data_IF_457912936055
#
_entry.id   IF_457912936055
#
_cell.length_a   1.000
_cell.length_b   1.000
_cell.length_c   1.000
_cell.angle_alpha   90.00
_cell.angle_beta   90.00
_cell.angle_gamma   90.00
#
_symmetry.space_group_name_H-M   'P 1'
#
loop_
_entity.id
_entity.type
_entity.pdbx_description
1 polymer ?
#
# COMPACT_ATOMS: atom_id res chain seq x y z
N UNK A 1 -26.45 9.47 -10.83
CA UNK A 1 -24.93 9.33 -10.12
C UNK A 1 -26.05 10.12 -8.48
N UNK A 2 -25.48 9.45 -7.97
CA UNK A 2 -25.83 9.59 -6.09
C UNK A 2 -24.20 10.05 -4.97
N UNK A 3 -24.07 10.86 -4.64
CA UNK A 3 -23.51 11.35 -3.92
C UNK A 3 -23.42 10.13 -2.67
N UNK A 4 -22.04 9.61 -2.90
CA UNK A 4 -21.78 8.28 -2.37
C UNK A 4 -21.96 8.41 -0.57
N UNK A 5 -21.41 9.92 0.00
CA UNK A 5 -21.22 9.64 1.47
C UNK A 5 -23.07 9.98 1.51
N UNK A 6 -23.69 10.19 0.83
CA UNK A 6 -25.19 10.78 1.28
C UNK A 6 -25.85 9.14 1.39
N UNK A 7 -25.55 8.46 -0.04
CA UNK A 7 -26.31 7.48 -0.21
C UNK A 7 -25.83 6.33 0.64
N UNK A 8 -24.74 5.92 1.62
CA UNK A 8 -24.08 5.22 2.07
C UNK A 8 -24.88 5.23 3.87
N UNK A 9 -25.06 6.76 4.08
CA UNK A 9 -25.73 7.19 5.44
C UNK A 9 -27.15 6.96 5.16
N UNK A 10 -27.77 7.28 3.82
CA UNK A 10 -29.31 6.60 3.77
C UNK A 10 -29.61 4.81 3.76
N UNK A 11 -28.45 4.10 3.33
CA UNK A 11 -28.92 2.71 3.77
C UNK A 11 -28.03 2.21 5.03
N UNK A 12 -27.38 2.83 5.90
CA UNK A 12 -26.68 2.56 6.81
C UNK A 12 -26.79 3.75 8.05
N UNK A 13 -28.66 4.34 8.58
CA UNK A 13 -28.52 5.82 9.25
C UNK A 13 -27.65 5.28 10.81
N UNK A 14 -27.80 3.87 11.13
CA UNK A 14 -26.99 4.09 13.04
C UNK A 14 -25.59 3.64 12.63
N UNK A 15 -24.90 3.52 13.86
CA UNK A 15 -23.93 2.79 13.92
C UNK A 15 -23.95 1.34 14.08
N UNK A 16 -25.35 0.87 14.35
CA UNK A 16 -25.16 -0.41 14.97
C UNK A 16 -25.91 -1.20 13.24
N UNK A 17 -26.50 -0.44 12.26
CA UNK A 17 -26.27 -0.59 11.07
C UNK A 17 -25.10 -0.80 10.18
N UNK A 18 -24.00 -0.09 10.33
CA UNK A 18 -22.73 -0.13 9.85
C UNK A 18 -22.02 -1.25 10.75
N UNK A 19 -22.05 -1.37 11.95
CA UNK A 19 -21.40 -2.48 12.70
C UNK A 19 -21.87 -4.07 12.16
N UNK A 20 -23.11 -4.17 11.90
CA UNK A 20 -23.72 -5.35 11.20
C UNK A 20 -23.32 -5.84 10.02
N UNK A 21 -22.47 -5.18 8.81
CA UNK A 21 -22.03 -4.80 7.70
C UNK A 21 -20.68 -6.12 7.71
N UNK A 22 -20.42 -7.22 7.30
CA UNK A 22 -19.01 -8.15 6.82
C UNK A 22 -18.77 -8.17 5.66
N UNK A 23 -19.81 -8.11 4.38
CA UNK A 23 -19.84 -7.84 2.94
C UNK A 23 -20.61 -6.54 2.62
N UNK A 24 -19.93 -6.32 1.61
CA UNK A 24 -20.68 -5.03 0.98
C UNK A 24 -20.24 -4.52 -0.47
N UNK A 25 -20.89 -5.04 -1.19
CA UNK A 25 -20.56 -5.39 -2.82
C UNK A 25 -21.53 -3.84 -3.36
N UNK A 26 -21.06 -3.42 -3.99
CA UNK A 26 -21.64 -1.66 -5.17
C UNK A 26 -21.25 -2.31 -6.45
N UNK A 27 -22.15 -2.36 -7.50
CA UNK A 27 -22.40 -2.95 -8.51
C UNK A 27 -22.93 -1.67 -9.54
N UNK A 28 -22.19 -1.19 -10.63
CA UNK A 28 -22.98 -0.39 -11.43
C UNK A 28 -24.14 -1.11 -12.18
N UNK A 29 -23.71 -2.34 -13.06
CA UNK A 29 -24.23 -2.59 -13.78
C UNK A 29 -25.79 -3.63 -13.44
N UNK A 30 -26.28 -4.13 -14.42
CA UNK A 30 -28.18 -4.94 -14.00
C UNK A 30 -27.50 -5.80 -13.13
N UNK A 31 -28.68 -6.08 -12.33
CA UNK A 31 -28.78 -6.70 -11.27
C UNK A 31 -30.06 -6.41 -10.13
N UNK A 32 -30.17 -7.34 -9.04
CA UNK A 32 -31.09 -7.04 -8.13
C UNK A 32 -30.24 -7.43 -6.72
N UNK A 33 -30.61 -6.42 -6.00
CA UNK A 33 -30.22 -5.81 -4.48
C UNK A 33 -30.11 -7.31 -4.30
N UNK A 34 -29.37 -7.75 -3.41
CA UNK A 34 -29.17 -9.13 -2.33
C UNK A 34 -28.68 -8.63 -1.16
N UNK A 35 -29.51 -8.58 0.02
CA UNK A 35 -29.23 -8.51 1.10
C UNK A 35 -29.59 -9.87 1.84
N UNK A 36 -29.04 -10.73 2.90
CA UNK A 36 -28.60 -11.55 3.46
C UNK A 36 -27.70 -11.05 4.57
N UNK A 37 -28.57 -11.30 6.10
CA UNK A 37 -28.22 -10.99 7.37
C UNK A 37 -26.90 -9.88 7.43
N UNK A 38 -25.72 -10.21 7.01
CA UNK A 38 -24.33 -8.61 6.88
C UNK A 38 -23.68 -9.26 5.70
N UNK A 39 -24.46 -9.50 4.77
CA UNK A 39 -23.93 -9.40 3.60
C UNK A 39 -25.09 -8.55 2.50
N UNK A 40 -23.96 -7.38 1.99
CA UNK A 40 -25.35 -6.44 1.03
C UNK A 40 -24.71 -6.43 -0.23
N UNK A 41 -25.44 -6.20 -1.17
CA UNK A 41 -24.97 -6.45 -2.69
C UNK A 41 -25.94 -5.53 -3.00
N UNK A 42 -25.46 -4.07 -3.77
CA UNK A 42 -26.31 -3.46 -4.29
C UNK A 42 -26.12 -3.39 -5.65
N UNK A 43 -26.97 -3.62 -6.77
CA UNK A 43 -27.00 -3.43 -7.94
C UNK A 43 -27.90 -1.68 -8.68
N UNK A 44 -27.11 -1.67 -9.95
CA UNK A 44 -27.26 -0.43 -10.25
C UNK A 44 -27.35 0.85 -9.64
N UNK A 45 -26.25 1.02 -9.27
CA UNK A 45 -26.12 2.06 -7.87
C UNK A 45 -24.69 2.70 -8.55
N UNK A 46 -24.98 3.91 -9.09
CA UNK A 46 -23.76 5.10 -9.65
C UNK A 46 -23.59 5.82 -8.49
N UNK A 47 -22.41 5.81 -7.36
CA UNK A 47 -21.39 6.54 -6.84
C UNK A 47 -20.87 8.04 -7.16
N UNK A 48 -21.02 8.93 -6.74
CA UNK A 48 -19.79 9.79 -6.73
C UNK A 48 -19.96 10.27 -5.64
N UNK A 49 -18.04 11.30 -5.63
CA UNK A 49 -17.13 11.76 -4.80
C UNK A 49 -16.80 11.03 -4.02
N UNK A 50 -16.11 11.45 -2.64
CA UNK A 50 -15.52 10.52 -1.24
C UNK A 50 -16.93 9.29 -1.04
N UNK A 51 -16.12 8.20 -0.63
CA UNK A 51 -17.18 7.46 -0.40
C UNK A 51 -15.87 6.42 1.09
N UNK A 52 -16.79 7.06 2.67
CA UNK A 52 -16.07 6.91 3.92
C UNK A 52 -17.02 5.69 4.81
N UNK A 53 -15.87 4.60 4.42
CA UNK A 53 -16.24 3.80 5.56
C UNK A 53 -15.94 3.61 6.66
N UNK A 54 -14.87 4.28 7.17
CA UNK A 54 -14.69 4.31 8.62
C UNK A 54 -15.28 3.86 9.22
N UNK A 55 -16.95 3.92 9.49
CA UNK A 55 -17.57 3.42 10.77
C UNK A 55 -18.12 1.49 10.21
N UNK A 56 -17.41 1.19 9.60
CA UNK A 56 -17.90 -0.12 9.34
C UNK A 56 -17.00 -0.96 9.63
N UNK A 57 -16.70 -0.97 10.99
CA UNK A 57 -15.70 -1.48 12.03
C UNK A 57 -15.56 -2.85 11.51
N UNK A 58 -16.62 -3.90 10.93
CA UNK A 58 -16.71 -5.48 11.12
C UNK A 58 -16.79 -5.67 9.55
N UNK A 59 -16.25 -4.55 8.61
CA UNK A 59 -16.36 -4.91 7.24
C UNK A 59 -15.38 -6.03 6.88
N UNK A 60 -15.29 -7.50 6.22
CA UNK A 60 -14.36 -8.37 5.81
C UNK A 60 -14.11 -8.45 4.30
N UNK A 61 -15.30 -8.50 3.48
CA UNK A 61 -15.07 -8.01 2.54
C UNK A 61 -16.03 -6.58 1.54
N UNK A 62 -15.14 -5.82 0.92
CA UNK A 62 -15.37 -4.91 -0.08
C UNK A 62 -15.14 -4.84 -1.51
N UNK A 63 -16.37 -4.70 -1.99
CA UNK A 63 -16.06 -4.76 -3.37
C UNK A 63 -17.17 -3.97 -4.53
N UNK A 64 -16.68 -2.59 -5.00
CA UNK A 64 -17.37 -1.83 -5.87
C UNK A 64 -16.57 -2.30 -7.24
N UNK A 65 -17.87 -2.43 -8.13
CA UNK A 65 -17.53 -3.51 -9.37
C UNK A 65 -18.24 -2.67 -10.58
N UNK A 66 -17.54 -2.35 -12.02
CA UNK A 66 -18.31 -0.98 -12.71
C UNK A 66 -18.10 -1.97 -13.93
N UNK A 67 -18.42 -3.35 -14.24
CA UNK A 67 -19.05 -4.47 -15.16
C UNK A 67 -17.78 -4.19 -16.09
N UNK A 68 -16.29 -4.04 -16.53
CA UNK A 68 -16.23 -3.33 -17.41
C UNK A 68 -16.73 -2.49 -18.66
N UNK A 69 -17.94 -1.38 -17.72
CA UNK A 69 -18.61 -0.43 -18.16
C UNK A 69 -17.06 0.38 -19.22
N UNK A 70 -17.28 0.97 -20.12
CA UNK A 70 -16.25 2.45 -20.54
C UNK A 70 -16.49 3.42 -19.89
N UNK A 71 -17.47 3.29 -18.80
CA UNK A 71 -18.01 4.18 -17.50
C UNK A 71 -17.16 4.37 -16.24
N UNK A 72 -16.18 5.32 -15.89
CA UNK A 72 -15.51 5.32 -14.79
C UNK A 72 -16.64 5.43 -13.34
N UNK A 73 -16.46 4.74 -12.11
CA UNK A 73 -17.18 5.14 -11.13
C UNK A 73 -17.01 6.43 -10.78
N UNK A 74 -17.36 7.47 -10.62
CA UNK A 74 -16.59 8.57 -10.24
C UNK A 74 -16.92 9.05 -8.74
N UNK A 75 -16.88 7.81 -7.97
CA UNK A 75 -15.90 7.59 -6.74
C UNK A 75 -14.67 8.11 -6.84
N UNK A 76 -14.10 9.38 -6.30
CA UNK A 76 -12.85 9.72 -6.44
C UNK A 76 -11.38 9.57 -5.07
N UNK A 77 -12.30 9.15 -3.41
CA UNK A 77 -11.47 9.27 -2.66
C UNK A 77 -12.48 7.84 -1.73
N UNK A 78 -12.07 6.68 -1.45
CA UNK A 78 -11.96 5.89 -0.50
C UNK A 78 -11.44 5.92 0.86
N UNK A 79 -12.46 6.03 1.65
CA UNK A 79 -11.33 5.98 3.22
C UNK A 79 -12.28 4.57 3.90
N UNK A 80 -11.15 3.87 4.21
CA UNK A 80 -11.26 2.00 4.91
C UNK A 80 -10.25 2.09 6.16
N UNK A 81 -9.79 3.21 6.54
CA UNK A 81 -8.48 3.31 7.55
C UNK A 81 -9.27 2.51 8.66
N UNK A 82 -9.99 2.35 9.14
CA UNK A 82 -11.04 1.68 10.06
C UNK A 82 -11.24 0.53 10.02
N UNK A 83 -11.62 0.00 9.01
CA UNK A 83 -11.54 -1.37 8.31
C UNK A 83 -10.47 -2.28 8.75
N UNK A 84 -10.44 -2.53 10.32
CA UNK A 84 -9.29 -3.44 10.72
C UNK A 84 -9.49 -5.11 10.23
N UNK A 85 -10.93 -5.24 9.82
CA UNK A 85 -11.13 -6.68 9.62
C UNK A 85 -11.38 -6.96 8.18
N UNK A 86 -10.78 -5.92 7.65
CA UNK A 86 -11.21 -6.06 5.85
C UNK A 86 -9.73 -7.23 5.71
N UNK A 87 -10.36 -8.22 4.84
CA UNK A 87 -9.91 -9.51 4.36
C UNK A 87 -9.49 -9.37 2.54
N UNK A 88 -10.83 -8.93 2.28
CA UNK A 88 -10.93 -9.02 0.21
C UNK A 88 -11.13 -7.59 0.15
N UNK A 89 -10.09 -7.01 -0.78
CA UNK A 89 -10.89 -5.38 -0.77
C UNK A 89 -10.62 -5.92 -2.89
N UNK A 90 -11.76 -4.91 -3.17
CA UNK A 90 -12.14 -5.31 -5.15
C UNK A 90 -12.10 -4.28 -5.33
N UNK A 91 -11.48 -3.21 -5.95
CA UNK A 91 -12.14 -2.32 -6.55
C UNK A 91 -11.83 -2.02 -8.31
N UNK A 92 -12.84 -1.82 -9.19
CA UNK A 92 -13.10 -1.80 -10.48
C UNK A 92 -13.49 -0.82 -10.92
N UNK A 93 -13.19 -0.31 -12.09
CA UNK A 93 -13.29 1.15 -12.85
C UNK A 93 -13.74 2.26 -11.82
N UNK A 94 -12.81 2.51 -11.20
CA UNK A 94 -12.83 4.08 -10.43
C UNK A 94 -12.11 5.09 -10.59
N UNK A 95 -12.68 6.24 -10.59
CA UNK A 95 -11.55 7.55 -10.75
C UNK A 95 -10.61 7.76 -9.44
N UNK A 96 -10.67 6.99 -8.50
CA UNK A 96 -9.75 7.56 -7.51
C UNK A 96 -8.19 7.03 -7.80
N UNK A 97 -7.47 8.11 -7.72
CA UNK A 97 -6.26 8.78 -8.02
C UNK A 97 -4.62 8.27 -6.65
N UNK A 98 -5.65 8.43 -5.27
CA UNK A 98 -5.04 8.00 -4.57
C UNK A 98 -5.75 6.35 -3.85
N UNK A 99 -4.77 5.47 -3.20
CA UNK A 99 -5.74 4.43 -2.18
C UNK A 99 -4.65 4.33 -1.21
N UNK A 100 -5.08 4.29 0.48
CA UNK A 100 -4.52 3.72 1.25
C UNK A 100 -4.77 3.01 2.03
N UNK A 101 -3.75 1.91 2.33
CA UNK A 101 -3.64 0.27 3.13
C UNK A 101 -3.13 0.33 4.11
N UNK A 102 -2.44 1.47 4.57
CA UNK A 102 -1.25 1.93 6.13
C UNK A 102 -2.45 0.75 7.20
N UNK A 103 -3.48 0.86 7.43
CA UNK A 103 -4.38 0.03 8.28
C UNK A 103 -4.82 -1.55 8.27
N UNK A 104 -5.22 -1.65 6.96
CA UNK A 104 -5.70 -2.93 6.52
C UNK A 104 -4.92 -4.00 6.48
N UNK A 105 -4.24 -4.76 7.73
CA UNK A 105 -3.08 -5.39 7.60
C UNK A 105 -3.71 -7.05 7.23
N UNK A 106 -4.98 -7.16 7.59
CA UNK A 106 -5.63 -8.30 7.43
C UNK A 106 -5.54 -8.90 6.05
N UNK A 107 -5.87 -7.59 4.65
CA UNK A 107 -5.87 -8.17 3.32
C UNK A 107 -5.32 -9.35 3.42
N UNK A 108 -6.35 -10.28 2.60
CA UNK A 108 -5.47 -11.66 1.91
C UNK A 108 -5.72 -11.49 0.61
N UNK A 109 -6.59 -10.80 0.23
CA UNK A 109 -6.66 -10.42 -1.60
C UNK A 109 -6.85 -9.23 -1.88
N UNK A 110 -6.36 -8.62 -2.87
CA UNK A 110 -6.21 -7.15 -3.65
C UNK A 110 -6.61 -6.98 -4.66
N UNK A 111 -7.42 -6.61 -5.77
CA UNK A 111 -7.88 -6.90 -6.67
C UNK A 111 -8.28 -5.15 -7.02
N UNK A 112 -7.34 -4.66 -7.77
CA UNK A 112 -7.36 -3.46 -8.67
C UNK A 112 -7.69 -3.17 -10.16
N UNK A 113 -8.64 -3.35 -10.59
CA UNK A 113 -9.29 -3.32 -11.57
C UNK A 113 -9.73 -1.92 -12.35
N UNK A 114 -9.48 -1.25 -13.76
CA UNK A 114 -9.82 -0.56 -14.32
C UNK A 114 -9.98 1.22 -13.45
N UNK A 115 -8.99 1.13 -12.80
CA UNK A 115 -8.42 2.75 -11.97
C UNK A 115 -7.62 2.97 -12.79
N UNK A 116 -8.22 3.93 -13.80
CA UNK A 116 -7.13 4.51 -14.66
C UNK A 116 -6.62 5.28 -14.06
N UNK A 117 -7.50 5.92 -13.21
CA UNK A 117 -6.71 7.22 -12.35
C UNK A 117 -5.68 7.15 -11.16
N UNK A 118 -5.69 5.89 -10.99
CA UNK A 118 -4.78 5.77 -10.00
C UNK A 118 -3.10 5.78 -9.61
N UNK A 119 -2.57 6.72 -9.56
CA UNK A 119 -1.49 6.98 -9.45
C UNK A 119 -0.56 6.30 -8.57
N UNK A 120 -1.40 5.89 -7.23
CA UNK A 120 -0.82 5.66 -5.70
C UNK A 120 -1.28 4.69 -5.21
N UNK A 121 -0.62 3.53 -4.48
CA UNK A 121 -1.04 2.69 -3.31
C UNK A 121 0.02 2.99 -2.15
N UNK A 122 -0.45 3.24 -1.10
CA UNK A 122 0.29 3.25 0.16
C UNK A 122 0.26 2.22 0.92
N UNK A 123 0.89 1.81 1.95
CA UNK A 123 0.71 0.64 2.78
C UNK A 123 0.55 -0.65 2.10
N UNK A 124 0.87 -1.16 0.84
CA UNK A 124 0.93 -2.24 -0.02
C UNK A 124 1.68 -2.88 0.62
N UNK A 125 2.91 -2.75 1.25
CA UNK A 125 4.41 -3.44 1.72
C UNK A 125 3.80 -3.79 3.11
N UNK A 126 3.01 -3.29 3.24
CA UNK A 126 2.32 -3.53 5.31
C UNK A 126 1.63 -4.76 5.36
N UNK A 127 0.84 -5.04 3.77
CA UNK A 127 0.14 -6.22 3.93
C UNK A 127 0.64 -7.58 4.11
N UNK A 128 1.22 -8.07 5.17
CA UNK A 128 1.93 -9.23 5.86
C UNK A 128 1.00 -10.31 5.12
N UNK A 129 0.08 -10.32 5.43
CA UNK A 129 -1.15 -11.37 4.83
C UNK A 129 -1.57 -11.85 3.48
N UNK A 130 -0.72 -10.80 2.15
CA UNK A 130 -1.21 -10.83 0.92
C UNK A 130 -0.98 -12.06 0.32
N UNK A 131 -2.02 -12.90 0.10
CA UNK A 131 -1.96 -13.90 -1.06
C UNK A 131 -1.97 -13.63 -2.53
N UNK A 132 -2.79 -12.75 -2.57
CA UNK A 132 -3.55 -12.69 -4.06
C UNK A 132 -3.35 -11.03 -3.95
N UNK A 133 -2.77 -10.90 -5.06
CA UNK A 133 -2.56 -9.48 -5.66
C UNK A 133 -3.00 -9.34 -7.43
N UNK A 134 -3.82 -8.75 -7.75
CA UNK A 134 -4.00 -8.36 -9.24
C UNK A 134 -4.41 -7.06 -8.59
N UNK A 135 -3.63 -6.40 -10.07
CA UNK A 135 -2.99 -4.78 -9.81
C UNK A 135 -3.56 -4.52 -11.49
N UNK A 136 -4.25 -4.49 -12.52
CA UNK A 136 -4.85 -4.17 -13.62
C UNK A 136 -5.50 -2.75 -13.69
N UNK A 137 -5.36 -1.46 -13.81
CA UNK A 137 -5.51 -0.39 -14.24
C UNK A 137 -6.13 -0.04 -15.59
N UNK A 138 -5.78 -1.12 -16.06
CA UNK A 138 -6.29 -1.19 -17.52
C UNK A 138 -7.50 -1.89 -17.97
N UNK A 139 -8.87 -1.24 -18.44
CA UNK A 139 -9.56 -1.50 -19.43
C UNK A 139 -9.28 -1.82 -20.77
N UNK A 140 -9.48 -2.94 -21.59
CA UNK A 140 -8.33 -3.98 -22.51
C UNK A 140 -8.17 -2.77 -23.46
N UNK A 141 -8.30 -1.80 -23.61
CA UNK A 141 -7.87 -0.20 -24.79
C UNK A 141 -7.09 0.78 -24.21
N UNK A 142 -6.47 0.88 -23.17
CA UNK A 142 -6.00 2.03 -22.48
C UNK A 142 -5.15 1.35 -21.23
N UNK A 143 -3.68 2.13 -21.35
CA UNK A 143 -2.42 1.65 -21.01
C UNK A 143 -2.19 2.94 -19.85
N UNK A 144 -2.92 2.58 -18.63
CA UNK A 144 -2.59 3.53 -17.30
C UNK A 144 -0.63 3.38 -16.85
N UNK A 145 -0.45 4.34 -17.98
CA UNK A 145 1.30 4.54 -17.63
C UNK A 145 1.61 5.01 -16.09
N UNK A 146 0.83 6.04 -15.48
CA UNK A 146 0.84 6.42 -14.07
C UNK A 146 1.04 5.77 -12.96
N UNK A 147 0.90 5.53 -12.85
CA UNK A 147 0.53 3.80 -11.61
C UNK A 147 1.95 3.71 -11.41
N UNK A 148 2.29 4.52 -10.00
CA UNK A 148 3.69 3.95 -9.54
C UNK A 148 3.59 2.76 -8.39
N UNK A 149 3.28 1.36 -9.21
CA UNK A 149 3.80 0.61 -8.68
C UNK A 149 5.28 -0.06 -8.31
N UNK A 150 5.22 -0.59 -6.84
CA UNK A 150 7.23 -0.39 -6.27
C UNK A 150 7.83 -1.67 -6.95
N UNK A 151 6.69 -2.65 -7.79
CA UNK A 151 6.91 -4.09 -8.30
C UNK A 151 6.62 -4.42 -9.61
N UNK A 152 6.69 -5.38 -10.08
CA UNK A 152 5.99 -6.31 -11.32
C UNK A 152 4.42 -7.00 -10.63
N UNK A 153 3.79 -7.25 -11.49
CA UNK A 153 2.73 -8.16 -11.10
C UNK A 153 3.54 -9.69 -11.13
N UNK A 154 4.54 -9.64 -12.05
CA UNK A 154 5.07 -11.69 -12.11
C UNK A 154 6.03 -11.53 -10.89
N UNK A 155 6.65 -10.68 -10.23
CA UNK A 155 7.52 -11.23 -9.13
C UNK A 155 6.94 -10.52 -7.81
N UNK A 156 5.61 -9.56 -7.73
CA UNK A 156 5.63 -9.06 -6.50
C UNK A 156 5.82 -9.33 -5.19
N UNK A 157 5.48 -10.67 -4.86
CA UNK A 157 5.38 -11.63 -3.85
C UNK A 157 7.21 -11.75 -3.33
N UNK A 158 8.32 -11.73 -4.21
CA UNK A 158 9.37 -11.38 -4.29
C UNK A 158 9.97 -10.18 -3.47
N UNK A 159 9.93 -9.13 -4.28
CA UNK A 159 9.69 -7.42 -4.42
C UNK A 159 9.37 -7.30 -2.54
N UNK A 160 8.25 -7.52 -2.74
CA UNK A 160 7.35 -7.54 -1.10
C UNK A 160 8.24 -8.09 0.21
N UNK A 161 8.77 -9.18 0.03
CA UNK A 161 9.37 -9.90 0.59
C UNK A 161 10.70 -9.40 1.07
N UNK A 162 11.39 -8.70 -0.14
CA UNK A 162 12.61 -7.89 -0.21
C UNK A 162 12.32 -6.47 0.59
N UNK A 163 11.51 -6.27 0.26
CA UNK A 163 10.78 -4.51 1.24
C UNK A 163 10.80 -4.68 2.21
N UNK A 164 10.19 -5.63 2.97
CA UNK A 164 9.80 -6.15 4.73
C UNK A 164 11.13 -6.62 4.43
N UNK A 165 12.03 -7.34 4.34
CA UNK A 165 13.32 -7.51 5.22
C UNK A 165 13.72 -6.23 5.16
N UNK A 166 14.10 -5.49 4.06
CA UNK A 166 15.08 -4.23 4.39
C UNK A 166 13.97 -3.17 5.27
N UNK A 167 12.75 -3.20 5.92
CA UNK A 167 12.13 -2.39 6.38
C UNK A 167 12.74 -2.69 8.35
N UNK A 168 12.15 -4.54 8.34
CA UNK A 168 12.91 -5.33 9.67
C UNK A 168 14.66 -4.98 10.09
N UNK A 169 15.49 -4.40 8.48
CA UNK A 169 16.59 -3.88 8.91
C UNK A 169 16.87 -2.64 9.37
N UNK A 170 16.11 -1.58 8.29
CA UNK A 170 16.54 -0.46 8.84
C UNK A 170 15.29 -0.16 10.70
N UNK A 171 14.23 -0.48 10.78
CA UNK A 171 14.56 -0.72 12.26
C UNK A 171 15.43 -1.70 13.75
N UNK A 172 16.70 -1.98 12.60
CA UNK A 172 17.22 -2.96 13.80
C UNK A 172 18.01 -1.49 13.52
N UNK A 173 18.73 -1.55 12.69
CA UNK A 173 19.83 0.05 12.39
C UNK A 173 19.21 1.15 13.09
N UNK A 174 18.40 1.81 13.44
CA UNK A 174 17.87 2.91 14.27
C UNK A 174 17.70 2.08 15.51
N UNK A 175 17.43 0.71 16.33
CA UNK A 175 17.38 0.65 17.52
C UNK A 175 18.74 0.77 17.90
N UNK A 176 19.98 -0.09 17.23
CA UNK A 176 21.25 -0.20 17.40
C UNK A 176 21.56 1.69 17.07
N UNK A 177 21.23 2.06 16.58
CA UNK A 177 21.91 3.97 16.72
C UNK A 177 21.31 4.44 18.01
N UNK A 178 20.47 4.40 18.44
CA UNK A 178 19.75 4.93 19.86
C UNK A 178 20.85 4.23 21.06
N UNK A 179 20.82 2.60 20.86
CA UNK A 179 21.59 1.96 21.80
C UNK A 179 23.08 2.55 22.13
N UNK A 180 23.32 2.98 21.29
CA UNK A 180 24.93 3.42 20.76
C UNK A 180 25.19 4.87 21.55
N UNK A 181 24.18 5.78 21.17
CA UNK A 181 23.93 6.73 21.59
C UNK A 181 23.45 7.26 23.13
N UNK A 182 22.81 6.24 23.81
CA UNK A 182 23.07 6.23 24.94
C UNK A 182 23.70 5.31 25.92
N UNK A 183 24.88 4.20 25.26
CA UNK A 183 26.04 4.17 25.98
C UNK A 183 26.98 5.22 25.64
N UNK A 184 27.29 5.82 24.71
CA UNK A 184 28.03 7.10 24.34
C UNK A 184 28.01 7.86 25.37
N UNK A 185 26.72 8.15 25.89
CA UNK A 185 25.89 9.46 26.35
C UNK A 185 26.63 8.98 28.41
N UNK A 186 26.45 7.82 28.65
CA UNK A 186 26.81 7.18 29.79
C UNK A 186 28.29 7.42 30.25
N UNK A 187 28.93 6.92 29.02
CA UNK A 187 30.58 6.79 29.05
C UNK A 187 31.33 8.20 29.13
N UNK A 188 30.54 9.17 28.25
CA UNK A 188 31.03 10.02 27.94
C UNK A 188 30.52 11.36 28.54
N UNK A 189 29.74 11.40 29.50
CA UNK A 189 28.35 12.40 29.59
C UNK A 189 28.53 13.93 29.69
N UNK A 190 30.09 14.53 29.59
CA UNK A 190 30.37 15.51 29.05
C UNK A 190 30.84 15.71 27.80
N UNK A 191 30.74 15.05 27.12
CA UNK A 191 31.16 15.13 25.29
C UNK A 191 30.12 14.73 24.30
N UNK A 192 29.41 16.14 23.78
CA UNK A 192 28.64 15.55 22.71
C UNK A 192 28.78 14.51 21.89
N UNK A 193 28.60 12.97 21.85
CA UNK A 193 28.95 12.52 21.08
C UNK A 193 28.06 12.29 19.82
N UNK A 194 28.34 12.79 18.23
CA UNK A 194 28.36 13.13 17.00
C UNK A 194 28.60 11.68 16.01
N UNK A 195 27.21 11.10 16.05
CA UNK A 195 27.37 9.70 15.54
C UNK A 195 27.42 10.20 13.88
N UNK A 196 26.89 11.47 13.29
CA UNK A 196 27.68 11.52 12.14
C UNK A 196 29.21 11.80 11.56
N UNK A 197 29.67 12.63 12.76
CA UNK A 197 31.59 12.47 12.72
C UNK A 197 31.55 11.14 12.69
N UNK A 198 31.18 10.35 13.61
CA UNK A 198 32.18 9.00 13.69
C UNK A 198 31.66 8.44 12.04
N UNK A 199 30.46 8.40 11.28
CA UNK A 199 30.21 7.33 10.07
C UNK A 199 30.89 8.42 9.35
N UNK A 200 30.98 9.35 9.01
CA UNK A 200 32.16 10.59 7.92
C UNK A 200 34.00 9.75 8.20
N UNK A 201 34.20 9.51 9.72
CA UNK A 201 35.42 9.33 9.90
C UNK A 201 35.48 7.54 9.44
N UNK A 202 34.73 6.87 9.82
CA UNK A 202 34.87 5.41 9.23
C UNK A 202 34.68 5.30 8.17
N UNK A 203 33.89 5.85 7.25
CA UNK A 203 33.69 6.44 5.89
C UNK A 203 35.36 6.67 5.10
N UNK A 204 35.58 7.80 5.60
CA UNK A 204 37.24 8.09 5.50
C UNK A 204 38.20 7.15 5.43
N UNK A 205 38.20 6.19 6.69
CA UNK A 205 39.08 5.57 6.99
C UNK A 205 38.96 3.75 5.79
N UNK A 206 37.57 3.80 5.54
CA UNK A 206 37.31 2.55 4.95
C UNK A 206 37.87 3.16 3.32
N UNK A 207 37.77 4.45 2.85
CA UNK A 207 38.28 5.08 1.46
C UNK A 207 39.53 4.69 1.40
N UNK A 208 40.46 4.90 2.49
CA UNK A 208 42.18 4.80 2.40
C UNK A 208 42.13 3.36 2.37
N UNK A 209 41.37 2.49 2.94
CA UNK A 209 41.91 1.42 2.83
C UNK A 209 41.71 0.58 1.30
N UNK A 210 40.60 1.44 0.88
CA UNK A 210 39.96 0.27 -0.38
C UNK A 210 40.42 1.17 -1.72
N UNK A 211 40.54 2.48 -1.77
CA UNK A 211 41.54 3.17 -2.81
C UNK A 211 42.80 2.54 -3.64
N UNK A 212 43.70 2.24 -2.74
CA UNK A 212 44.92 1.27 -2.90
C UNK A 212 44.50 0.07 -3.58
N UNK A 213 43.70 -0.86 -2.93
CA UNK A 213 43.27 -2.14 -3.90
C UNK A 213 42.56 -2.27 -4.85
N UNK A 214 41.64 -1.53 -5.09
CA UNK A 214 40.94 -0.72 -6.46
C UNK A 214 42.28 0.13 -7.30
N UNK A 215 43.16 0.62 -7.04
CA UNK A 215 43.69 1.10 -8.07
C UNK A 215 45.24 0.13 -8.52
N UNK A 216 45.48 -0.88 -7.24
CA UNK A 216 46.26 -2.43 -7.87
C UNK A 216 45.93 -2.87 -8.39
N UNK A 217 44.73 -3.09 -8.27
CA UNK A 217 43.54 -4.39 -9.11
C UNK A 217 43.42 -3.67 -10.67
N UNK A 218 43.30 -2.42 -10.59
CA UNK A 218 43.17 -1.87 -12.28
C UNK A 218 44.34 -2.23 -12.54
N UNK A 219 45.59 -1.83 -12.18
CA UNK A 219 47.16 -2.19 -12.57
C UNK A 219 46.79 -3.31 -13.37
N UNK A 220 46.65 -4.17 -12.78
CA UNK A 220 46.67 -5.71 -12.68
C UNK A 220 46.21 -5.79 -14.07
N UNK A 221 44.92 -5.23 -14.18
CA UNK A 221 43.95 -5.62 -15.17
C UNK A 221 44.85 -5.28 -16.38
N UNK A 222 45.28 -3.86 -16.59
CA UNK A 222 45.58 -3.24 -17.80
C UNK A 222 46.87 -4.01 -18.22
N UNK A 223 47.85 -4.71 -16.89
CA UNK A 223 48.72 -5.55 -18.07
C UNK A 223 48.77 -7.38 -18.32
N UNK A 224 47.30 -7.44 -18.31
CA UNK A 224 47.15 -8.77 -18.99
C UNK A 224 46.00 -8.07 -20.39
N UNK A 225 45.67 -7.08 -20.18
CA UNK A 225 44.99 -6.56 -21.74
C UNK A 225 46.72 -6.30 -22.89
N UNK A 226 47.74 -5.51 -22.24
CA UNK A 226 48.74 -5.88 -22.93
C UNK A 226 49.83 -6.53 -23.18
#
# INVERSE_FOLDING_TARGET
MVKAQQWINEKFPSREDKDKVKKLCIHLGEGTNKINQSNYEFFNTTLEGELDLNGFTNLEDLAIWGFWTDELHPITNLKINRCSKLQSLKIDCTSIDKLSLNTNQKITTLIIQGCINLQRIEGLEQLSNLQNLDIWPQNSNILNTKLQIPFSQSNWKLELGRIKEIQILKEKVNNNEQQLKELADMILPNITFDLNKLKQEIARLRLNELVPQARKKKSELEQQIN
#
